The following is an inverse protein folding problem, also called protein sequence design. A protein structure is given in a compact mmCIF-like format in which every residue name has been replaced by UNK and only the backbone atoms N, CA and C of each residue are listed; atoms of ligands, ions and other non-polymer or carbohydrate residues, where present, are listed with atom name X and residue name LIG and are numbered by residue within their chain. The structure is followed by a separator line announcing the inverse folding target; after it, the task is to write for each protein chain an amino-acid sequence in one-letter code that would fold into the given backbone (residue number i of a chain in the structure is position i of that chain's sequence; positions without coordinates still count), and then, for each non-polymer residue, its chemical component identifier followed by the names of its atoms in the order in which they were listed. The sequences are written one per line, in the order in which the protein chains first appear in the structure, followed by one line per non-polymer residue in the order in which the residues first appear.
data_IF_063880898520
#
_entry.id   IF_063880898520
#
_cell.length_a   1.000
_cell.length_b   1.000
_cell.length_c   1.000
_cell.angle_alpha   90.00
_cell.angle_beta   90.00
_cell.angle_gamma   90.00
#
_symmetry.space_group_name_H-M   'P 1'
#
loop_
_entity.id
_entity.type
_entity.pdbx_description
1 polymer ?
#
# COMPACT_ATOMS: atom_id res chain seq x y z
N UNK A 1 4.72 -12.10 -13.82
CA UNK A 1 4.04 -12.74 -12.96
C UNK A 1 4.66 -12.97 -11.97
N UNK A 2 3.92 -12.29 -10.72
CA UNK A 2 4.89 -12.49 -9.00
C UNK A 2 4.37 -13.56 -8.09
N UNK A 3 4.76 -14.29 -7.43
CA UNK A 3 4.15 -15.28 -6.85
C UNK A 3 3.78 -14.41 -5.59
N UNK A 4 2.75 -14.35 -5.08
CA UNK A 4 2.29 -14.07 -3.36
C UNK A 4 3.10 -14.64 -2.42
N UNK A 5 3.74 -15.49 -2.61
CA UNK A 5 4.60 -16.59 -1.18
C UNK A 5 5.99 -15.70 -1.09
N UNK A 6 5.76 -14.93 0.19
CA UNK A 6 7.25 -14.40 0.81
C UNK A 6 7.22 -13.03 0.09
N UNK A 7 6.10 -11.92 1.36
CA UNK A 7 6.79 -10.27 0.67
C UNK A 7 7.07 -10.34 2.25
N UNK A 8 8.12 -10.91 3.03
CA UNK A 8 8.81 -10.18 4.17
C UNK A 8 9.08 -8.65 3.88
N UNK A 9 9.32 -8.19 2.65
CA UNK A 9 10.44 -6.87 2.38
C UNK A 9 9.88 -6.07 2.75
N UNK A 10 8.07 -5.89 2.48
CA UNK A 10 7.57 -4.46 3.12
C UNK A 10 7.61 -4.19 4.45
N UNK A 11 8.14 -5.11 5.19
CA UNK A 11 8.25 -5.35 6.12
C UNK A 11 9.60 -4.59 7.07
N UNK A 12 10.41 -5.47 5.73
CA UNK A 12 11.82 -4.93 6.64
C UNK A 12 11.85 -3.64 6.00
N UNK A 13 11.36 -2.91 5.16
CA UNK A 13 11.65 -1.70 4.80
C UNK A 13 11.00 -0.60 6.35
N UNK A 14 10.00 -1.30 6.54
CA UNK A 14 8.66 -0.30 7.16
C UNK A 14 9.37 -0.45 8.80
N UNK A 15 10.16 -1.57 9.01
CA UNK A 15 11.34 -1.82 10.22
C UNK A 15 12.45 -0.78 10.35
N UNK A 16 13.02 -1.22 9.14
CA UNK A 16 14.51 0.16 8.62
C UNK A 16 14.38 1.50 8.64
N UNK A 17 13.09 1.82 8.22
CA UNK A 17 12.83 3.41 7.92
C UNK A 17 12.51 3.52 9.40
N UNK A 18 11.76 2.98 10.13
CA UNK A 18 11.36 3.05 12.05
C UNK A 18 12.93 3.25 12.89
N UNK A 19 14.24 2.10 12.62
CA UNK A 19 15.31 1.83 12.76
C UNK A 19 16.21 3.14 12.46
N UNK A 20 15.98 3.48 11.31
CA UNK A 20 16.74 5.00 11.02
C UNK A 20 16.55 6.23 11.63
N UNK A 21 14.80 6.15 11.97
CA UNK A 21 14.49 7.49 12.92
C UNK A 21 14.77 7.58 14.17
N UNK A 22 15.58 6.15 14.79
CA UNK A 22 16.14 6.45 16.40
C UNK A 22 17.21 6.79 16.21
N UNK A 23 18.14 6.71 15.29
CA UNK A 23 19.52 7.00 14.91
C UNK A 23 19.44 8.38 14.60
N UNK A 24 18.27 8.77 14.03
CA UNK A 24 18.50 10.57 13.82
C UNK A 24 17.48 11.48 14.49
N UNK A 25 18.06 12.17 15.40
CA UNK A 25 17.96 13.36 16.47
C UNK A 25 16.76 14.07 15.51
N UNK A 26 17.05 14.44 14.17
CA UNK A 26 16.52 15.52 13.46
C UNK A 26 15.24 15.14 12.90
N UNK A 27 14.74 13.89 13.31
CA UNK A 27 13.33 13.42 12.95
C UNK A 27 11.96 13.79 13.74
N UNK A 28 10.63 14.28 13.80
CA UNK A 28 10.18 14.34 14.82
C UNK A 28 9.61 13.33 15.41
N UNK A 29 9.52 12.70 16.44
CA UNK A 29 9.04 11.11 16.60
C UNK A 29 7.46 11.35 15.67
N UNK A 30 6.35 12.16 15.99
CA UNK A 30 5.58 12.28 15.56
C UNK A 30 5.46 12.07 13.89
N UNK A 31 6.35 12.24 13.37
CA UNK A 31 6.45 11.99 11.83
C UNK A 31 6.97 10.36 11.75
N UNK A 32 7.82 9.87 12.59
CA UNK A 32 8.40 8.32 12.86
C UNK A 32 7.02 7.61 12.92
N UNK A 33 6.22 8.09 13.88
CA UNK A 33 5.29 7.21 13.94
C UNK A 33 4.16 6.99 12.94
N UNK A 34 3.69 8.51 12.44
CA UNK A 34 2.74 8.32 11.14
C UNK A 34 3.38 7.85 10.06
N UNK A 35 4.88 7.53 9.74
CA UNK A 35 5.31 6.87 8.37
C UNK A 35 4.76 5.02 8.47
N UNK A 36 5.36 4.32 10.21
CA UNK A 36 4.98 3.64 10.29
C UNK A 36 3.32 3.13 10.53
N UNK A 37 2.65 3.95 10.78
CA UNK A 37 1.10 3.57 11.32
C UNK A 37 0.66 3.27 9.97
N UNK A 38 0.86 4.47 9.51
CA UNK A 38 0.11 5.23 8.12
C UNK A 38 0.64 4.32 7.52
N UNK A 39 1.98 4.58 6.71
CA UNK A 39 2.27 3.59 5.62
C UNK A 39 2.23 2.17 5.48
N UNK A 40 2.52 1.58 7.03
CA UNK A 40 2.48 0.13 6.42
C UNK A 40 1.11 -0.43 6.92
N UNK A 41 0.42 0.22 8.04
CA UNK A 41 -1.01 -0.54 8.06
C UNK A 41 -1.71 -0.60 6.79
N UNK A 42 -1.77 1.04 5.52
CA UNK A 42 -1.92 0.83 4.50
C UNK A 42 -2.11 0.00 3.55
N UNK A 43 -0.81 -0.64 3.00
CA UNK A 43 0.07 -1.58 2.27
C UNK A 43 -0.28 -2.70 2.94
N UNK A 44 -0.47 -3.00 4.47
CA UNK A 44 -0.36 -4.22 5.00
C UNK A 44 -2.38 -4.62 4.95
N UNK A 45 -3.05 -3.35 4.86
CA UNK A 45 -4.54 -3.43 4.64
C UNK A 45 -4.65 -3.86 2.85
N UNK A 46 -4.48 -3.33 2.12
CA UNK A 46 -4.55 -3.45 0.90
C UNK A 46 -3.64 -4.92 0.55
N UNK A 47 -2.64 -5.84 1.06
CA UNK A 47 -1.81 -6.68 0.87
C UNK A 47 -3.21 -8.14 1.23
N UNK A 48 -3.75 -7.65 2.39
CA UNK A 48 -4.85 -8.88 2.79
C UNK A 48 -6.18 -8.75 2.12
N UNK A 49 -6.14 -7.53 2.01
CA UNK A 49 -7.46 -7.57 1.38
C UNK A 49 -7.97 -8.01 -0.62
N UNK A 50 -6.22 -7.83 -1.02
CA UNK A 50 -6.39 -8.52 -2.22
C UNK A 50 -6.17 -9.64 -2.14
N UNK A 51 -4.85 -10.53 -1.23
CA UNK A 51 -5.12 -11.83 -1.02
C UNK A 51 -6.40 -12.37 -0.71
N UNK A 52 -7.27 -12.12 0.66
CA UNK A 52 -8.89 -12.34 0.71
C UNK A 52 -9.55 -12.92 -0.66
N UNK A 53 -9.75 -11.68 -1.03
CA UNK A 53 -10.32 -11.33 -2.42
C UNK A 53 -10.08 -12.56 -3.47
N UNK A 54 -8.57 -12.70 -3.67
CA UNK A 54 -8.02 -14.09 -4.17
C UNK A 54 -8.15 -15.18 -3.83
N UNK A 55 -8.56 -15.72 -2.25
CA UNK A 55 -8.61 -16.42 -1.67
C UNK A 55 -10.01 -17.11 -2.03
N UNK A 56 -10.88 -16.42 -1.56
CA UNK A 56 -12.06 -16.21 -1.19
C UNK A 56 -12.95 -16.33 -2.72
N UNK A 57 -12.50 -15.96 -3.83
CA UNK A 57 -12.83 -16.18 -5.33
C UNK A 57 -12.50 -17.85 -5.95
N UNK A 58 -11.42 -18.00 -5.67
CA UNK A 58 -10.75 -19.23 -5.91
C UNK A 58 -9.80 -18.52 -7.18
N UNK A 59 -9.44 -17.64 -7.34
CA UNK A 59 -8.13 -17.15 -8.46
C UNK A 59 -6.83 -17.40 -7.72
N UNK A 60 -5.64 -18.03 -8.58
CA UNK A 60 -4.32 -17.74 -8.17
C UNK A 60 -3.80 -16.40 -7.64
N UNK A 61 -3.42 -16.87 -6.62
CA UNK A 61 -2.56 -15.99 -5.83
C UNK A 61 -1.47 -15.28 -5.81
N UNK A 62 -2.08 -14.53 -7.28
CA UNK A 62 -0.84 -14.10 -8.16
C UNK A 62 -0.99 -12.05 -8.08
N UNK A 63 0.03 -11.54 -8.09
CA UNK A 63 0.26 -9.94 -8.26
C UNK A 63 0.20 -9.84 -9.76
N UNK A 64 -0.55 -9.52 -10.22
CA UNK A 64 -0.74 -8.87 -11.54
C UNK A 64 -0.17 -7.25 -11.86
N UNK A 65 0.34 -7.20 -12.87
CA UNK A 65 0.38 -5.70 -13.05
C UNK A 65 -0.02 -4.44 -12.70
N UNK A 66 -1.59 -4.68 -12.53
CA UNK A 66 -2.82 -4.13 -11.88
C UNK A 66 -2.32 -4.06 -10.06
N UNK A 67 -2.19 -5.05 -9.40
CA UNK A 67 -2.08 -5.32 -8.67
C UNK A 67 -0.78 -4.79 -7.66
N UNK A 68 0.56 -4.76 -8.69
CA UNK A 68 1.58 -3.68 -8.33
C UNK A 68 1.35 -2.47 -8.85
N UNK A 69 0.61 -2.11 -9.44
CA UNK A 69 0.37 -0.68 -9.78
C UNK A 69 -0.28 0.32 -8.61
N UNK A 70 -1.42 -1.10 -8.01
CA UNK A 70 -2.32 -0.42 -6.50
C UNK A 70 -1.03 -0.23 -5.45
N UNK A 71 0.17 -1.10 -5.43
CA UNK A 71 1.04 -0.70 -4.46
C UNK A 71 1.93 0.04 -5.01
N UNK A 72 2.67 0.38 -6.06
CA UNK A 72 2.91 1.66 -6.47
C UNK A 72 2.57 3.06 -5.69
N UNK A 73 0.82 3.19 -6.31
CA UNK A 73 0.29 4.47 -5.84
C UNK A 73 0.17 4.63 -4.55
N UNK A 74 -0.14 3.38 -3.52
CA UNK A 74 -0.66 3.42 -2.15
C UNK A 74 1.10 3.98 -1.43
N UNK A 75 1.99 3.31 -1.82
CA UNK A 75 3.39 3.59 -1.22
C UNK A 75 4.08 5.21 -1.73
N UNK A 76 3.19 5.61 -3.10
CA UNK A 76 3.19 7.06 -3.50
C UNK A 76 2.90 8.12 -2.97
N UNK A 77 1.67 7.76 -2.23
CA UNK A 77 0.86 8.67 -1.44
C UNK A 77 1.50 8.61 -0.17
N UNK A 78 1.99 7.56 0.28
CA UNK A 78 3.01 7.66 1.51
C UNK A 78 3.79 8.25 2.28
N UNK A 79 5.00 8.26 0.52
CA UNK A 79 5.99 8.78 0.21
C UNK A 79 5.63 10.81 -0.11
N UNK A 80 4.80 11.22 -0.94
CA UNK A 80 4.31 12.60 -0.82
C UNK A 80 4.13 12.84 0.30
N UNK A 81 3.18 12.12 1.76
CA UNK A 81 2.76 12.30 2.54
C UNK A 81 3.86 12.82 3.90
N UNK A 82 4.34 11.88 3.46
CA UNK A 82 6.06 12.44 4.47
C UNK A 82 6.63 13.05 4.38
N UNK A 83 6.74 13.54 2.36
CA UNK A 83 7.81 15.13 2.01
C UNK A 83 6.82 16.39 2.47
N UNK A 84 5.77 15.89 2.34
CA UNK A 84 4.77 16.98 2.88
C UNK A 84 5.21 17.69 4.13
N UNK A 85 5.62 16.65 5.14
CA UNK A 85 6.30 17.18 6.65
C UNK A 85 7.45 17.58 6.91
N UNK A 86 8.13 17.39 5.49
CA UNK A 86 10.01 18.18 5.78
C UNK A 86 9.54 18.95 4.88
N UNK A 87 8.97 19.42 3.81
CA UNK A 87 8.98 20.70 2.63
C UNK A 87 7.84 21.71 3.49
N UNK A 88 8.34 22.89 3.60
CA UNK A 88 7.04 23.79 4.25
C UNK A 88 6.27 24.50 3.02
N UNK A 89 7.48 24.83 1.80
CA UNK A 89 6.86 25.75 0.97
C UNK A 89 5.75 24.50 -0.04
N UNK A 90 6.68 22.87 -0.62
CA UNK A 90 5.89 22.23 -1.08
C UNK A 90 4.33 21.60 -0.14
N UNK A 91 4.36 21.77 1.27
CA UNK A 91 3.72 20.72 1.57
C UNK A 91 2.18 20.62 1.93
N UNK A 92 1.82 22.22 0.81
CA UNK A 92 0.19 21.84 0.54
C UNK A 92 0.27 20.81 -0.90
N UNK A 93 1.01 21.23 -2.18
CA UNK A 93 1.11 20.55 -2.96
C UNK A 93 1.15 19.03 -3.19
N UNK A 94 2.10 18.35 -2.00
CA UNK A 94 2.17 17.24 -1.57
C UNK A 94 1.38 16.45 -0.76
N UNK A 95 0.95 16.85 0.11
CA UNK A 95 -0.70 16.41 0.75
C UNK A 95 -1.78 16.45 -0.13
N UNK A 96 -1.93 17.02 -1.45
CA UNK A 96 -2.72 16.94 -2.68
C UNK A 96 -2.88 15.66 -3.17
N UNK A 97 -1.48 15.60 -3.49
CA UNK A 97 -0.70 14.52 -4.70
C UNK A 97 -0.62 13.34 -3.64
N UNK A 98 -0.32 13.10 -2.05
CA UNK A 98 -0.88 12.41 -1.38
C UNK A 98 -2.25 11.70 -1.42
N UNK A 99 -3.38 12.84 -1.13
CA UNK A 99 -4.55 12.50 -1.55
C UNK A 99 -4.68 11.67 -2.49
N UNK A 100 -3.85 12.50 -3.66
CA UNK A 100 -5.40 11.81 -5.17
C UNK A 100 -4.66 10.65 -5.50
N UNK A 101 -3.60 10.47 -4.97
CA UNK A 101 -2.68 8.95 -5.29
C UNK A 101 -3.27 7.86 -4.36
N UNK A 102 -3.49 8.30 -2.77
CA UNK A 102 -4.32 7.44 -2.12
C UNK A 102 -5.88 6.83 -3.05
N UNK A 103 -6.56 7.83 -3.37
CA UNK A 103 -7.74 8.03 -3.85
C UNK A 103 -7.70 6.79 -5.08
N UNK A 104 -6.50 7.19 -5.80
CA UNK A 104 -6.42 6.13 -7.41
C UNK A 104 -5.92 4.98 -7.02
N UNK A 105 -5.71 4.33 -5.55
CA UNK A 105 -4.57 2.99 -5.32
C UNK A 105 -6.22 2.32 -4.64
N UNK A 106 -7.23 3.13 -3.76
CA UNK A 106 -8.50 2.24 -3.75
C UNK A 106 -9.43 2.57 -4.84
N UNK A 107 -9.45 3.43 -5.42
CA UNK A 107 -10.53 3.17 -6.74
C UNK A 107 -9.93 1.85 -7.88
N UNK A 108 -8.64 2.32 -7.96
CA UNK A 108 -8.07 0.93 -8.69
C UNK A 108 -8.52 -0.41 -8.10
N UNK A 109 -8.08 -0.68 -6.51
CA UNK A 109 -8.25 -1.76 -6.09
C UNK A 109 -9.80 -2.08 -6.57
N UNK A 110 -10.86 -1.58 -5.98
CA UNK A 110 -12.41 -1.40 -6.19
C UNK A 110 -12.61 -1.88 -7.06
N UNK A 111 -11.74 -1.06 -8.45
CA UNK A 111 -12.73 -1.65 -9.61
C UNK A 111 -12.17 -2.70 -10.53
N UNK A 112 -10.63 -3.03 -9.51
CA UNK A 112 -9.64 -4.35 -10.28
C UNK A 112 -10.76 -5.51 -9.46
N UNK A 113 -10.59 -5.72 -8.13
CA UNK A 113 -11.15 -6.68 -7.43
C UNK A 113 -12.95 -6.47 -6.61
N UNK A 114 -12.66 -5.30 -6.73
CA UNK A 114 -14.55 -5.23 -6.44
C UNK A 114 -15.32 -6.29 -6.95
N UNK A 115 -15.52 -6.42 -9.03
CA UNK A 115 -15.87 -7.39 -9.82
C UNK A 115 -15.78 -8.96 -9.29
N UNK A 116 -14.93 -9.05 -8.68
CA UNK A 116 -14.04 -10.68 -8.54
C UNK A 116 -15.01 -10.94 -7.51
N UNK A 117 -15.64 -10.22 -6.13
CA UNK A 117 -16.24 -10.12 -4.90
C UNK A 117 -17.84 -10.37 -5.37
N UNK A 118 -17.98 -10.10 -6.72
CA UNK A 118 -19.24 -10.11 -7.24
C UNK A 118 -20.16 -11.31 -8.22
N UNK A 119 -19.01 -11.58 -8.89
CA UNK A 119 -18.70 -12.58 -9.16
C UNK A 119 -18.97 -14.33 -8.33
N UNK A 120 -19.30 -15.25 -9.77
CA UNK A 120 -19.24 -16.28 -8.91
C UNK A 120 -17.90 -17.10 -8.43
N UNK A 121 -17.97 -17.37 -7.35
CA UNK A 121 -16.30 -18.03 -6.95
C UNK A 121 -16.09 -19.30 -8.36
N UNK A 122 -14.78 -19.65 -9.11
CA UNK A 122 -14.70 -20.24 -9.59
C UNK A 122 -13.82 -21.35 -9.35
N UNK A 123 -14.81 -22.46 -9.05
CA UNK A 123 -14.42 -24.18 -9.06
C UNK A 123 -14.05 -24.82 -10.20
N UNK A 124 -12.84 -25.54 -9.82
CA UNK A 124 -12.45 -26.28 -10.12
C UNK A 124 -12.67 -27.29 -11.68
N UNK A 125 -13.91 -27.25 -11.52
CA UNK A 125 -14.47 -28.50 -12.35
C UNK A 125 -15.32 -27.69 -13.72
N UNK A 126 -14.90 -27.90 -14.54
CA UNK A 126 -15.23 -27.98 -15.95
C UNK A 126 -14.19 -28.66 -17.20
#
# INVERSE_FOLDING_TARGET
MIPLGRSDRTLTVGLALLAVSMLAPTVPPSVALYALTAGAMATMILAIMTRATLGHTGRPLTASHATAAIYMLVTAAVAARLASRLADDASSLLLHASAAAWIAAFAFFELIYGPMLLRQRIDPSA
#
